data_IF_044248298046
#
_entry.id   IF_044248298046
#
_cell.length_a   1.000
_cell.length_b   1.000
_cell.length_c   1.000
_cell.angle_alpha   90.00
_cell.angle_beta   90.00
_cell.angle_gamma   90.00
#
_symmetry.space_group_name_H-M   'P 1'
#
loop_
_entity.id
_entity.type
_entity.pdbx_description
1 polymer ?
#
# COMPACT_ATOMS: atom_id res chain seq x y z
N UNK A 1 -33.20 -14.86 1.16
CA UNK A 1 -34.24 -15.86 0.93
C UNK A 1 -33.84 -16.40 2.04
N UNK A 2 -34.40 -17.41 2.89
CA UNK A 2 -34.18 -17.78 4.44
C UNK A 2 -33.13 -18.87 4.84
N UNK A 3 -32.17 -18.69 5.13
CA UNK A 3 -30.92 -20.42 5.90
C UNK A 3 -31.18 -20.71 7.14
N UNK A 4 -32.36 -21.64 7.30
CA UNK A 4 -32.85 -21.76 9.10
C UNK A 4 -31.67 -22.80 8.61
N UNK A 5 -30.71 -22.60 10.13
CA UNK A 5 -29.94 -23.78 10.56
C UNK A 5 -30.70 -24.71 11.40
N UNK A 6 -30.33 -26.09 11.05
CA UNK A 6 -30.84 -27.11 11.45
C UNK A 6 -29.81 -27.66 12.57
N UNK A 7 -30.21 -27.31 14.17
CA UNK A 7 -29.61 -28.36 14.59
C UNK A 7 -29.99 -29.52 14.82
N UNK A 8 -29.01 -30.88 14.62
CA UNK A 8 -29.30 -32.00 15.02
C UNK A 8 -28.33 -32.55 16.49
N UNK A 9 -28.90 -32.72 17.26
CA UNK A 9 -28.92 -33.89 18.85
C UNK A 9 -27.97 -34.84 18.69
N UNK A 10 -26.47 -34.51 19.31
CA UNK A 10 -25.99 -36.07 19.47
C UNK A 10 -27.05 -36.52 20.65
N UNK A 11 -27.35 -37.85 20.22
CA UNK A 11 -28.42 -38.99 21.05
C UNK A 11 -27.13 -39.69 21.23
N UNK A 12 -25.75 -39.59 22.68
CA UNK A 12 -24.89 -40.57 23.08
C UNK A 12 -26.30 -41.71 23.68
N UNK A 13 -25.96 -43.07 22.92
CA UNK A 13 -27.01 -43.93 23.43
C UNK A 13 -25.62 -45.06 24.23
N UNK A 14 -25.69 -45.15 25.09
CA UNK A 14 -24.89 -45.75 26.77
C UNK A 14 -25.25 -47.44 25.60
N UNK A 15 -23.68 -48.20 25.77
CA UNK A 15 -23.77 -49.58 25.95
C UNK A 15 -24.11 -49.69 26.96
N UNK A 16 -24.58 -51.00 27.26
CA UNK A 16 -24.71 -51.99 28.60
C UNK A 16 -23.88 -52.88 28.24
N UNK A 17 -22.69 -52.90 28.61
CA UNK A 17 -22.03 -54.32 29.18
C UNK A 17 -22.77 -55.32 29.49
N UNK A 18 -22.50 -56.61 29.04
CA UNK A 18 -23.03 -57.89 30.04
C UNK A 18 -21.72 -58.56 29.72
N UNK A 19 -21.37 -59.22 31.41
CA UNK A 19 -20.81 -60.18 31.61
C UNK A 19 -21.16 -61.39 31.25
N UNK A 20 -20.76 -61.99 30.41
CA UNK A 20 -21.14 -64.13 30.22
C UNK A 20 -20.55 -64.68 31.32
N UNK A 21 -21.65 -65.13 32.12
CA UNK A 21 -20.91 -66.48 33.39
C UNK A 21 -21.97 -67.77 32.66
N UNK A 22 -21.41 -68.80 32.55
CA UNK A 22 -21.55 -69.95 31.90
C UNK A 22 -22.67 -70.78 32.89
N UNK A 23 -23.32 -71.86 32.63
CA UNK A 23 -24.25 -71.98 32.37
C UNK A 23 -25.17 -73.09 33.49
N UNK A 24 -26.74 -73.68 32.98
CA UNK A 24 -27.57 -74.35 33.44
C UNK A 24 -28.58 -74.32 32.29
N UNK A 25 -28.90 -75.75 32.61
CA UNK A 25 -29.33 -76.78 31.68
C UNK A 25 -31.37 -76.56 32.07
N UNK A 26 -32.21 -76.51 30.97
CA UNK A 26 -33.40 -77.50 30.90
C UNK A 26 -34.49 -76.78 29.93
N UNK A 27 -34.63 -78.44 29.10
CA UNK A 27 -35.76 -78.38 27.81
C UNK A 27 -36.79 -77.88 27.46
N UNK A 28 -37.31 -77.44 26.43
CA UNK A 28 -38.55 -77.54 26.03
C UNK A 28 -39.39 -77.44 24.04
N UNK A 29 -39.70 -78.37 23.52
CA UNK A 29 -39.75 -78.28 22.34
C UNK A 29 -41.18 -77.93 21.96
N UNK A 30 -40.88 -77.54 21.02
CA UNK A 30 -42.05 -77.54 19.69
C UNK A 30 -42.01 -77.24 18.52
N UNK A 31 -41.87 -78.82 17.94
CA UNK A 31 -42.60 -78.85 16.27
C UNK A 31 -41.43 -78.27 15.12
N UNK A 32 -40.90 -79.53 14.13
CA UNK A 32 -39.93 -79.18 12.81
C UNK A 32 -40.94 -78.70 12.00
N UNK A 33 -40.54 -77.29 11.22
CA UNK A 33 -40.74 -77.60 9.90
C UNK A 33 -39.71 -78.15 9.13
N UNK A 34 -40.03 -79.31 8.18
CA UNK A 34 -39.16 -80.36 7.28
C UNK A 34 -38.47 -79.62 6.51
N UNK A 35 -37.26 -79.79 6.61
CA UNK A 35 -36.24 -79.78 5.45
C UNK A 35 -35.62 -80.97 5.23
N UNK A 36 -35.54 -81.54 4.49
CA UNK A 36 -34.80 -82.62 4.10
C UNK A 36 -33.67 -83.01 4.18
N UNK A 37 -32.74 -83.10 5.10
CA UNK A 37 -31.73 -83.73 5.63
C UNK A 37 -31.40 -85.18 4.35
N UNK A 38 -30.52 -84.97 3.76
CA UNK A 38 -29.58 -86.15 2.94
C UNK A 38 -28.47 -86.09 3.24
N UNK A 39 -27.89 -87.14 4.54
CA UNK A 39 -26.75 -87.71 4.74
C UNK A 39 -25.93 -88.22 4.29
N UNK A 40 -24.87 -86.89 3.80
CA UNK A 40 -23.21 -87.45 2.89
C UNK A 40 -22.30 -86.81 3.26
N UNK A 41 -21.04 -87.85 3.96
CA UNK A 41 -19.86 -86.93 4.86
C UNK A 41 -18.95 -86.06 3.58
N UNK A 42 -19.37 -84.65 3.77
CA UNK A 42 -17.79 -83.60 3.71
C UNK A 42 -18.76 -81.91 3.95
N UNK A 43 -18.79 -81.33 4.78
CA UNK A 43 -18.88 -80.10 5.32
C UNK A 43 -19.68 -79.01 4.17
N UNK A 44 -21.04 -79.64 4.17
CA UNK A 44 -21.93 -78.43 3.41
C UNK A 44 -22.49 -76.88 4.05
N UNK A 45 -21.50 -76.15 3.46
CA UNK A 45 -22.22 -74.63 3.69
C UNK A 45 -23.90 -74.72 3.05
N UNK A 46 -24.46 -74.07 3.59
CA UNK A 46 -25.94 -73.86 3.73
C UNK A 46 -25.43 -72.79 2.00
N UNK A 47 -27.06 -73.15 1.21
CA UNK A 47 -26.43 -72.95 -0.06
C UNK A 47 -26.09 -70.82 -0.56
N UNK A 48 -27.14 -70.63 1.26
CA UNK A 48 -27.08 -69.31 1.09
C UNK A 48 -25.75 -68.45 1.77
N UNK A 49 -25.06 -69.28 3.02
CA UNK A 49 -24.46 -69.02 3.42
C UNK A 49 -22.75 -69.17 2.26
N UNK A 50 -22.90 -69.82 1.44
CA UNK A 50 -21.88 -69.94 0.74
C UNK A 50 -21.92 -69.29 -0.71
N UNK A 51 -23.39 -68.81 -1.05
CA UNK A 51 -23.29 -67.46 -1.99
C UNK A 51 -22.54 -66.26 -1.31
N UNK A 52 -23.04 -65.97 -0.14
CA UNK A 52 -22.79 -64.73 0.85
C UNK A 52 -20.95 -65.02 0.81
N UNK A 53 -20.42 -65.90 0.99
CA UNK A 53 -19.08 -66.51 0.95
C UNK A 53 -18.57 -65.65 -0.27
N UNK A 54 -18.91 -66.54 -1.36
CA UNK A 54 -18.72 -65.91 -2.76
C UNK A 54 -18.35 -64.86 -3.13
N UNK A 55 -19.96 -63.92 -2.43
CA UNK A 55 -20.19 -62.86 -2.87
C UNK A 55 -18.94 -61.70 -2.56
N UNK A 56 -18.22 -62.09 -1.47
CA UNK A 56 -17.34 -61.45 -0.35
C UNK A 56 -16.05 -61.37 -0.99
N UNK A 57 -15.75 -62.32 -1.57
CA UNK A 57 -14.64 -62.49 -1.95
C UNK A 57 -14.04 -62.46 -3.17
N UNK A 58 -15.47 -62.16 -4.30
CA UNK A 58 -15.16 -61.03 -5.60
C UNK A 58 -14.95 -59.40 -5.51
N UNK A 59 -15.23 -58.64 -3.79
CA UNK A 59 -15.17 -57.51 -3.75
C UNK A 59 -14.04 -57.25 -3.89
N UNK A 60 -13.30 -56.28 -4.60
CA UNK A 60 -12.10 -55.95 -4.98
C UNK A 60 -12.32 -54.10 -4.92
N UNK A 61 -11.39 -53.39 -3.82
CA UNK A 61 -11.58 -52.29 -4.03
C UNK A 61 -10.89 -51.41 -4.54
N UNK A 62 -10.41 -51.75 -5.94
CA UNK A 62 -9.48 -50.95 -7.25
C UNK A 62 -10.60 -50.92 -8.08
N UNK A 63 -11.73 -51.43 -8.36
CA UNK A 63 -12.54 -51.31 -9.84
C UNK A 63 -13.48 -50.60 -9.44
N UNK A 64 -14.15 -50.41 -10.91
CA UNK A 64 -15.58 -49.60 -10.39
C UNK A 64 -16.29 -50.44 -9.93
N UNK A 65 -16.36 -51.58 -10.01
CA UNK A 65 -17.69 -52.84 -9.58
C UNK A 65 -17.86 -52.61 -7.66
N UNK A 66 -16.45 -52.19 -7.32
CA UNK A 66 -16.57 -52.16 -5.75
C UNK A 66 -17.91 -51.96 -5.28
N UNK A 67 -18.37 -50.66 -5.15
CA UNK A 67 -19.81 -50.14 -5.16
C UNK A 67 -20.86 -51.19 -4.76
N UNK A 68 -20.73 -52.16 -6.37
CA UNK A 68 -22.22 -52.58 -6.63
C UNK A 68 -21.98 -53.94 -6.15
N UNK A 69 -20.51 -54.67 -6.08
CA UNK A 69 -20.86 -55.90 -5.26
C UNK A 69 -20.59 -55.55 -4.07
N UNK A 70 -19.84 -54.85 -3.00
CA UNK A 70 -19.81 -54.79 -1.62
C UNK A 70 -21.64 -54.16 -1.16
N UNK A 71 -22.99 -53.88 -2.18
CA UNK A 71 -23.67 -53.48 -1.81
C UNK A 71 -24.41 -54.78 -2.10
N UNK A 72 -24.24 -55.69 -2.81
CA UNK A 72 -24.94 -57.42 -3.21
C UNK A 72 -24.41 -57.83 -1.98
N UNK A 73 -23.38 -58.03 -1.42
CA UNK A 73 -22.80 -59.05 -0.73
C UNK A 73 -23.35 -58.48 0.82
N UNK A 74 -23.63 -57.24 1.20
CA UNK A 74 -24.39 -56.68 1.95
C UNK A 74 -25.42 -57.10 2.31
N UNK A 75 -26.38 -56.90 1.25
CA UNK A 75 -28.27 -57.26 1.01
C UNK A 75 -27.91 -59.38 1.05
N UNK A 76 -27.31 -59.69 0.23
CA UNK A 76 -26.81 -61.03 0.81
C UNK A 76 -26.58 -61.66 2.16
N UNK A 77 -26.12 -60.77 3.11
CA UNK A 77 -25.58 -60.87 4.22
C UNK A 77 -26.47 -60.80 5.02
N UNK A 78 -27.39 -59.77 4.82
CA UNK A 78 -28.16 -59.56 5.37
C UNK A 78 -30.04 -60.43 5.68
N UNK A 79 -29.43 -60.66 4.87
CA UNK A 79 -30.89 -61.73 4.22
C UNK A 79 -30.47 -63.07 5.48
N UNK A 80 -29.65 -63.28 5.19
CA UNK A 80 -29.46 -64.93 6.43
C UNK A 80 -29.77 -64.47 7.46
N UNK A 81 -30.48 -66.15 8.32
CA UNK A 81 -30.77 -65.80 9.72
C UNK A 81 -29.49 -65.79 10.76
N UNK A 82 -29.66 -65.19 11.97
CA UNK A 82 -28.59 -65.37 12.96
C UNK A 82 -27.39 -66.21 12.98
N UNK A 83 -28.09 -67.74 12.76
CA UNK A 83 -27.70 -69.02 12.92
C UNK A 83 -26.59 -69.08 11.49
N UNK A 84 -27.10 -68.73 10.45
CA UNK A 84 -26.33 -68.72 9.12
C UNK A 84 -25.13 -67.62 9.18
N UNK A 85 -25.11 -66.61 9.61
CA UNK A 85 -24.33 -65.37 9.69
C UNK A 85 -22.97 -66.08 10.78
N UNK A 86 -23.13 -66.92 11.60
CA UNK A 86 -22.32 -67.38 12.23
C UNK A 86 -21.36 -68.27 11.60
N UNK A 87 -21.77 -69.09 9.97
CA UNK A 87 -21.36 -69.72 9.38
C UNK A 87 -20.68 -68.90 8.21
N UNK A 88 -20.59 -67.75 8.62
CA UNK A 88 -19.69 -66.82 7.10
C UNK A 88 -18.53 -66.49 7.38
N UNK A 89 -17.92 -67.29 7.32
CA UNK A 89 -16.11 -67.44 7.63
C UNK A 89 -15.24 -65.91 7.19
N UNK A 90 -15.68 -65.04 5.95
CA UNK A 90 -15.18 -64.18 5.80
C UNK A 90 -15.77 -62.74 5.79
N UNK A 91 -17.03 -62.95 6.95
CA UNK A 91 -17.19 -61.40 7.29
C UNK A 91 -16.58 -60.66 7.49
N UNK A 92 -15.08 -60.69 8.47
CA UNK A 92 -14.18 -59.58 8.57
C UNK A 92 -13.79 -58.94 7.19
N UNK A 93 -13.62 -59.47 6.05
CA UNK A 93 -13.29 -59.10 4.54
C UNK A 93 -14.82 -58.21 4.21
N UNK A 94 -16.05 -58.46 4.65
CA UNK A 94 -16.86 -57.49 4.34
C UNK A 94 -17.09 -56.48 5.76
N UNK A 95 -16.44 -56.56 6.78
CA UNK A 95 -16.50 -55.48 7.42
C UNK A 95 -15.40 -54.47 6.90
N UNK A 96 -14.27 -54.65 6.46
CA UNK A 96 -13.29 -54.04 6.04
C UNK A 96 -13.42 -53.19 4.99
N UNK A 97 -14.36 -54.09 3.70
CA UNK A 97 -14.83 -53.22 2.95
C UNK A 97 -15.84 -52.56 3.23
N UNK A 98 -16.63 -52.37 4.20
CA UNK A 98 -17.83 -51.53 4.46
C UNK A 98 -17.19 -50.40 4.96
N UNK A 99 -15.69 -50.38 5.79
CA UNK A 99 -14.59 -49.14 6.39
C UNK A 99 -13.70 -48.32 5.08
N UNK A 100 -13.90 -49.26 3.83
CA UNK A 100 -13.23 -48.55 2.83
C UNK A 100 -13.88 -47.96 2.23
N UNK A 101 -15.03 -48.07 2.14
CA UNK A 101 -16.80 -47.33 1.22
C UNK A 101 -16.68 -46.17 2.25
N UNK A 102 -16.71 -46.00 3.42
CA UNK A 102 -16.92 -44.88 4.28
C UNK A 102 -15.35 -43.72 4.21
N UNK A 103 -14.15 -44.40 4.23
CA UNK A 103 -12.78 -43.83 3.57
C UNK A 103 -13.15 -43.09 2.27
N UNK A 104 -13.56 -43.80 1.13
CA UNK A 104 -13.79 -43.58 -0.16
C UNK A 104 -14.83 -42.55 -0.10
N UNK A 105 -15.96 -42.53 0.55
CA UNK A 105 -16.96 -41.40 0.52
C UNK A 105 -16.53 -40.54 0.98
N UNK A 106 -15.66 -40.24 2.11
CA UNK A 106 -14.95 -39.06 2.46
C UNK A 106 -14.02 -38.40 1.78
N UNK A 107 -13.28 -39.37 0.88
CA UNK A 107 -11.78 -38.39 -0.10
C UNK A 107 -13.04 -38.00 -1.43
N UNK A 108 -14.00 -38.17 -1.60
CA UNK A 108 -14.99 -37.88 -2.60
C UNK A 108 -15.42 -36.26 -1.86
N UNK A 109 -15.75 -36.35 -1.08
CA UNK A 109 -16.42 -34.86 -0.33
C UNK A 109 -15.28 -34.28 -0.02
N UNK A 110 -13.83 -34.71 -0.08
CA UNK A 110 -13.08 -33.66 0.36
C UNK A 110 -12.53 -32.70 -1.29
N UNK A 111 -13.17 -33.37 -2.12
CA UNK A 111 -12.58 -33.06 -3.58
C UNK A 111 -13.68 -31.91 -4.09
N UNK A 112 -14.85 -32.78 -3.90
CA UNK A 112 -16.32 -31.77 -4.22
C UNK A 112 -16.46 -30.45 -3.45
N UNK A 113 -15.72 -30.39 -1.96
CA UNK A 113 -15.57 -29.40 -1.28
C UNK A 113 -14.37 -28.57 -1.57
N UNK A 114 -13.22 -28.86 -1.72
CA UNK A 114 -12.05 -28.44 -2.41
C UNK A 114 -12.72 -27.33 -3.75
N UNK A 115 -13.30 -28.13 -4.58
CA UNK A 115 -14.05 -27.49 -5.85
C UNK A 115 -15.39 -26.31 -5.48
N UNK A 116 -15.71 -26.71 -4.75
CA UNK A 116 -17.33 -25.44 -3.99
C UNK A 116 -16.43 -24.52 -3.83
N UNK A 117 -15.32 -24.72 -2.71
CA UNK A 117 -14.70 -23.72 -1.89
C UNK A 117 -14.26 -22.21 -2.79
N UNK A 118 -14.12 -22.60 -4.40
CA UNK A 118 -13.31 -21.32 -5.05
C UNK A 118 -14.70 -20.75 -5.78
N UNK A 119 -15.42 -19.63 -5.95
CA UNK A 119 -16.29 -19.34 -6.60
C UNK A 119 -15.65 -19.35 -8.43
N UNK A 120 -16.64 -19.42 -9.26
CA UNK A 120 -16.12 -19.62 -11.05
C UNK A 120 -15.61 -18.80 -11.28
N UNK A 121 -15.76 -16.85 -10.82
CA UNK A 121 -15.30 -15.83 -10.83
C UNK A 121 -13.79 -15.38 -10.28
N UNK A 122 -13.27 -16.07 -9.36
CA UNK A 122 -11.61 -16.09 -8.76
C UNK A 122 -11.15 -16.11 -9.95
N UNK A 123 -10.18 -15.37 -9.79
CA UNK A 123 -8.47 -15.37 -10.00
C UNK A 123 -8.11 -16.81 -10.44
N UNK A 124 -7.83 -17.68 -8.88
CA UNK A 124 -7.46 -18.69 -8.62
C UNK A 124 -8.33 -19.95 -8.69
N UNK A 125 -9.75 -19.53 -9.78
CA UNK A 125 -10.68 -20.76 -10.05
C UNK A 125 -9.95 -21.75 -10.74
N UNK A 126 -9.63 -21.71 -11.93
CA UNK A 126 -8.68 -22.94 -13.03
C UNK A 126 -7.64 -22.99 -12.32
N UNK A 127 -6.83 -22.34 -11.53
CA UNK A 127 -5.76 -23.03 -10.36
C UNK A 127 -6.28 -24.34 -9.64
N UNK A 128 -7.29 -24.06 -8.62
CA UNK A 128 -7.81 -25.39 -7.74
C UNK A 128 -8.57 -26.29 -9.07
N UNK A 129 -9.44 -25.66 -9.60
CA UNK A 129 -10.09 -26.58 -10.78
C UNK A 129 -8.63 -28.09 -11.46
N UNK A 130 -7.77 -27.38 -11.63
CA UNK A 130 -6.46 -28.13 -12.34
C UNK A 130 -5.76 -28.30 -10.95
N UNK A 131 -5.96 -28.35 -9.98
CA UNK A 131 -5.12 -28.93 -8.89
C UNK A 131 -6.04 -30.37 -7.84
N UNK A 132 -7.68 -29.87 -8.62
CA UNK A 132 -8.49 -31.25 -7.80
C UNK A 132 -8.23 -31.66 -9.29
N UNK A 133 -8.34 -31.46 -10.63
CA UNK A 133 -8.53 -32.52 -11.23
C UNK A 133 -6.80 -33.45 -11.34
N UNK A 134 -5.92 -32.96 -11.27
CA UNK A 134 -4.92 -33.94 -10.59
C UNK A 134 -4.84 -35.43 -10.07
N UNK A 135 -5.51 -34.32 -8.72
CA UNK A 135 -5.99 -35.29 -7.48
C UNK A 135 -7.46 -36.66 -7.60
N UNK A 136 -8.11 -36.12 -8.57
CA UNK A 136 -9.11 -36.47 -9.28
C UNK A 136 -8.35 -37.85 -10.16
N UNK A 137 -7.33 -37.39 -11.32
CA UNK A 137 -7.24 -38.59 -11.52
C UNK A 137 -6.08 -39.62 -11.20
N UNK A 138 -5.69 -39.12 -9.92
CA UNK A 138 -4.46 -40.21 -9.13
C UNK A 138 -5.43 -41.13 -8.68
N UNK A 139 -7.30 -41.11 -8.36
CA UNK A 139 -7.44 -42.05 -7.77
C UNK A 139 -7.73 -43.23 -8.59
N UNK A 140 -8.10 -44.16 -8.05
CA UNK A 140 -8.23 -45.67 -8.41
C UNK A 140 -10.04 -46.09 -9.12
N UNK A 141 -10.19 -46.18 -9.51
CA UNK A 141 -10.98 -46.75 -10.22
C UNK A 141 -12.59 -47.07 -9.63
N UNK A 142 -12.62 -47.22 -8.17
CA UNK A 142 -13.81 -47.79 -7.37
C UNK A 142 -13.55 -46.30 -6.87
N UNK A 143 -12.94 -45.47 -6.43
CA UNK A 143 -12.64 -44.27 -5.74
C UNK A 143 -13.63 -43.12 -6.94
N UNK A 144 -12.87 -43.44 -7.96
CA UNK A 144 -13.78 -42.01 -8.79
C UNK A 144 -15.36 -42.30 -8.40
N UNK A 145 -15.97 -44.06 -8.08
CA UNK A 145 -17.18 -43.95 -8.62
C UNK A 145 -18.34 -42.98 -7.58
N UNK A 146 -17.61 -42.62 -6.16
CA UNK A 146 -17.81 -41.65 -5.08
C UNK A 146 -18.25 -40.45 -5.55
N UNK A 147 -17.51 -40.01 -6.47
CA UNK A 147 -17.18 -38.56 -7.05
C UNK A 147 -18.55 -38.52 -7.56
N UNK A 148 -19.70 -37.50 -7.24
CA UNK A 148 -20.86 -36.99 -7.80
C UNK A 148 -20.47 -36.76 -9.32
N UNK A 149 -21.13 -37.44 -10.43
CA UNK A 149 -21.27 -36.61 -11.51
C UNK A 149 -21.44 -35.44 -12.52
N UNK A 150 -21.71 -34.26 -11.53
CA UNK A 150 -21.27 -33.11 -11.76
C UNK A 150 -19.60 -32.47 -11.67
N UNK A 151 -19.43 -33.24 -10.81
CA UNK A 151 -17.76 -32.79 -9.99
C UNK A 151 -16.72 -33.77 -11.40
N UNK A 152 -17.28 -34.85 -11.62
CA UNK A 152 -16.36 -35.78 -12.56
C UNK A 152 -16.57 -34.85 -14.04
N UNK A 153 -18.06 -34.59 -14.30
CA UNK A 153 -18.22 -33.73 -15.66
C UNK A 153 -17.07 -32.45 -15.89
N UNK A 154 -17.12 -31.50 -14.41
CA UNK A 154 -15.91 -30.10 -14.80
C UNK A 154 -14.95 -31.07 -14.92
N UNK A 155 -14.30 -31.62 -13.87
CA UNK A 155 -13.32 -31.99 -13.84
C UNK A 155 -12.26 -33.17 -15.31
N UNK A 156 -13.62 -33.63 -15.78
CA UNK A 156 -13.36 -34.30 -16.99
C UNK A 156 -12.83 -33.17 -18.26
N UNK A 157 -13.82 -32.22 -18.46
CA UNK A 157 -14.22 -31.18 -19.32
C UNK A 157 -12.93 -30.30 -19.82
N UNK A 158 -12.69 -29.91 -21.36
CA UNK A 158 -11.84 -28.90 -21.07
C UNK A 158 -12.13 -27.60 -20.62
N UNK A 159 -11.27 -27.16 -19.80
CA UNK A 159 -11.63 -25.65 -19.24
C UNK A 159 -10.98 -25.06 -19.98
N UNK A 160 -11.53 -23.62 -20.72
CA UNK A 160 -10.71 -22.55 -20.75
C UNK A 160 -9.92 -21.48 -19.95
N UNK A 161 -8.35 -21.24 -19.97
CA UNK A 161 -8.32 -20.25 -19.18
C UNK A 161 -9.46 -19.17 -18.98
N UNK A 162 -9.34 -18.94 -17.61
CA UNK A 162 -10.49 -17.47 -17.19
C UNK A 162 -10.33 -15.99 -17.68
N UNK A 163 -8.53 -16.24 -18.43
CA UNK A 163 -8.09 -15.16 -19.75
C UNK A 163 -7.82 -15.95 -20.78
N UNK A 164 -7.51 -14.81 -21.67
CA UNK A 164 -7.20 -14.98 -23.12
C UNK A 164 -6.14 -14.04 -23.48
N UNK A 165 -5.30 -14.40 -24.48
CA UNK A 165 -4.42 -13.55 -25.01
C UNK A 165 -4.47 -11.86 -25.00
N UNK A 166 -5.54 -11.82 -26.11
CA UNK A 166 -6.02 -10.48 -26.16
C UNK A 166 -6.60 -9.70 -24.66
N UNK A 167 -7.30 -10.12 -23.87
CA UNK A 167 -7.54 -9.60 -22.36
C UNK A 167 -6.03 -9.39 -21.81
N UNK A 168 -4.67 -10.06 -22.28
CA UNK A 168 -4.12 -9.80 -21.30
C UNK A 168 -3.15 -8.67 -21.55
N UNK A 169 -2.43 -8.52 -23.23
CA UNK A 169 -2.11 -7.90 -24.25
C UNK A 169 -2.56 -6.42 -23.40
N UNK A 170 -4.23 -6.50 -23.88
CA UNK A 170 -5.45 -5.25 -23.87
C UNK A 170 -4.57 -4.51 -22.19
N UNK A 171 -4.70 -5.22 -21.20
CA UNK A 171 -4.81 -4.99 -19.43
C UNK A 171 -3.27 -4.13 -19.77
N UNK A 172 -2.16 -5.31 -19.71
CA UNK A 172 -0.51 -4.49 -20.10
C UNK A 172 -0.62 -3.08 -20.86
N UNK A 173 -1.75 -2.67 -22.02
CA UNK A 173 -1.27 -1.88 -22.55
C UNK A 173 -1.86 -1.13 -22.06
N UNK A 174 -2.89 -1.02 -21.68
CA UNK A 174 -4.04 0.14 -20.33
C UNK A 174 -3.11 0.59 -19.32
N UNK A 175 -2.01 0.00 -19.01
CA UNK A 175 -1.27 0.25 -17.55
C UNK A 175 -0.93 1.73 -18.06
N UNK A 176 -1.32 2.76 -16.53
CA UNK A 176 -1.28 3.77 -16.64
C UNK A 176 -0.88 4.53 -15.29
N UNK A 177 0.59 4.96 -15.18
CA UNK A 177 1.20 5.77 -14.74
C UNK A 177 1.02 6.52 -13.26
N UNK A 178 0.05 7.00 -14.27
CA UNK A 178 -0.61 7.99 -13.72
C UNK A 178 -2.12 8.47 -12.94
N UNK A 179 -2.24 6.83 -12.57
CA UNK A 179 -3.68 6.39 -11.86
C UNK A 179 -3.37 5.86 -10.70
N UNK A 180 -4.29 6.22 -9.76
CA UNK A 180 -4.35 5.66 -8.20
C UNK A 180 -4.03 4.22 -8.23
N UNK A 181 -4.84 3.81 -8.96
CA UNK A 181 -4.91 2.34 -9.31
C UNK A 181 -3.31 1.36 -9.93
N UNK A 182 -2.42 2.58 -10.57
CA UNK A 182 -1.91 1.96 -11.05
C UNK A 182 -0.72 0.49 -10.52
N UNK A 183 -0.40 0.89 -9.55
CA UNK A 183 0.51 -0.69 -8.98
C UNK A 183 -0.58 -1.26 -8.52
N UNK A 184 -1.96 -1.42 -8.37
CA UNK A 184 -2.86 -3.06 -8.38
C UNK A 184 -2.76 -3.13 -9.37
N UNK A 185 -2.87 -2.36 -10.63
CA UNK A 185 -3.28 -2.88 -12.05
C UNK A 185 -1.97 -3.61 -12.81
N UNK A 186 -0.88 -3.51 -12.18
CA UNK A 186 0.43 -3.61 -12.43
C UNK A 186 0.67 -5.16 -11.74
N UNK A 187 -0.10 -4.97 -10.51
CA UNK A 187 0.05 -6.65 -9.63
C UNK A 187 -0.69 -7.52 -10.85
N UNK A 188 -2.14 -6.98 -10.93
CA UNK A 188 -3.28 -7.64 -11.55
C UNK A 188 -2.91 -8.03 -12.81
N UNK A 189 -1.85 -7.64 -13.62
CA UNK A 189 -1.41 -7.55 -14.80
C UNK A 189 -0.71 -8.68 -14.56
N UNK A 190 0.04 -8.68 -13.33
CA UNK A 190 1.51 -9.72 -13.52
C UNK A 190 0.66 -11.30 -13.10
N UNK A 191 -0.51 -10.95 -12.13
CA UNK A 191 -0.42 -12.50 -12.04
C UNK A 191 -1.79 -12.87 -13.27
N UNK A 192 -2.26 -12.41 -13.79
CA UNK A 192 -3.06 -12.78 -15.17
C UNK A 192 -1.90 -13.26 -16.30
N UNK A 193 -1.24 -12.24 -16.26
CA UNK A 193 -0.42 -13.25 -17.73
C UNK A 193 0.91 -14.16 -16.57
N UNK A 194 0.91 -14.84 -15.60
CA UNK A 194 1.53 -16.02 -15.02
C UNK A 194 0.51 -16.80 -15.07
N UNK A 195 -0.83 -16.34 -15.47
CA UNK A 195 -1.90 -17.76 -15.31
C UNK A 195 -1.99 -17.91 -16.61
N UNK A 196 -1.53 -17.12 -17.91
CA UNK A 196 -1.82 -17.60 -19.09
C UNK A 196 -0.65 -18.36 -19.47
N UNK A 197 0.70 -17.86 -18.87
CA UNK A 197 1.84 -18.64 -19.23
C UNK A 197 1.57 -20.29 -18.77
N UNK A 198 1.09 -20.85 -17.85
CA UNK A 198 0.94 -21.62 -16.78
C UNK A 198 0.24 -22.37 -17.91
N UNK A 199 -0.73 -22.13 -18.14
CA UNK A 199 -2.21 -23.02 -19.01
C UNK A 199 -1.87 -23.16 -20.93
N UNK A 200 -0.79 -22.14 -21.14
CA UNK A 200 -0.75 -22.30 -22.68
C UNK A 200 0.66 -21.97 -23.21
N UNK A 201 0.97 -22.46 -24.21
CA UNK A 201 2.19 -22.47 -24.80
C UNK A 201 2.55 -21.27 -25.78
N UNK A 202 0.84 -20.51 -25.42
CA UNK A 202 0.79 -19.11 -26.23
C UNK A 202 2.45 -18.29 -25.90
N UNK A 203 2.13 -17.92 -27.63
CA UNK A 203 3.59 -16.75 -27.57
C UNK A 203 2.94 -15.57 -27.65
N UNK A 204 3.35 -14.99 -26.81
CA UNK A 204 2.74 -13.23 -26.33
C UNK A 204 3.21 -12.53 -27.72
N UNK A 205 2.58 -11.30 -27.72
CA UNK A 205 3.01 -10.27 -28.87
C UNK A 205 4.53 -9.88 -28.59
N UNK A 206 5.10 -9.77 -29.33
CA UNK A 206 6.87 -9.24 -29.25
C UNK A 206 6.60 -7.60 -28.24
N UNK A 207 7.52 -7.88 -27.17
CA UNK A 207 7.79 -6.72 -26.22
C UNK A 207 6.46 -6.64 -25.31
N UNK A 208 5.53 -7.24 -25.09
CA UNK A 208 4.37 -7.13 -24.32
C UNK A 208 4.78 -7.58 -22.73
N UNK A 209 5.80 -8.77 -22.78
CA UNK A 209 6.56 -8.85 -21.00
C UNK A 209 7.33 -7.55 -21.03
N UNK A 210 7.93 -6.95 -22.08
CA UNK A 210 9.00 -5.88 -21.66
C UNK A 210 8.06 -4.77 -20.85
N UNK A 211 7.20 -4.54 -22.05
CA UNK A 211 6.20 -3.31 -20.74
C UNK A 211 5.56 -3.65 -19.59
N UNK A 212 5.43 -4.71 -19.45
CA UNK A 212 5.04 -5.06 -17.77
C UNK A 212 5.98 -5.07 -16.96
N UNK A 213 7.23 -5.58 -17.68
CA UNK A 213 8.13 -5.13 -16.74
C UNK A 213 8.97 -4.09 -16.52
N UNK A 214 8.66 -3.54 -17.45
CA UNK A 214 8.96 -1.52 -17.08
C UNK A 214 7.90 -1.26 -15.62
N UNK A 215 6.56 -1.39 -16.29
CA UNK A 215 5.75 -0.40 -15.20
C UNK A 215 6.01 -1.05 -13.76
N UNK A 216 6.42 -2.67 -13.56
CA UNK A 216 7.04 -2.81 -12.31
C UNK A 216 7.93 -2.43 -11.75
N UNK A 217 9.12 -1.75 -12.56
CA UNK A 217 10.45 -1.17 -12.33
C UNK A 217 9.79 -0.28 -12.08
N UNK A 218 8.85 0.86 -12.18
CA UNK A 218 8.23 2.05 -11.64
C UNK A 218 7.74 1.93 -10.83
N UNK A 219 6.71 0.67 -10.02
CA UNK A 219 6.00 0.62 -9.06
C UNK A 219 7.50 0.26 -8.11
N UNK A 220 8.65 -0.28 -7.84
CA UNK A 220 9.61 -0.08 -7.13
C UNK A 220 10.21 1.14 -7.11
N UNK A 221 10.26 1.73 -8.12
CA UNK A 221 11.05 3.39 -7.50
C UNK A 221 9.87 4.07 -6.61
N UNK A 222 8.51 3.76 -6.66
CA UNK A 222 7.23 4.74 -6.43
C UNK A 222 7.57 4.30 -4.52
N UNK A 223 7.54 2.97 -4.89
CA UNK A 223 7.53 2.66 -3.59
C UNK A 223 8.96 2.29 -2.56
N UNK A 224 10.23 2.82 -3.41
CA UNK A 224 11.40 3.46 -2.38
C UNK A 224 11.19 4.51 -2.13
N UNK A 225 10.61 5.84 -2.97
CA UNK A 225 10.38 7.09 -2.74
C UNK A 225 9.21 7.21 -1.75
N UNK A 226 8.17 6.70 -1.93
CA UNK A 226 7.39 6.73 -0.34
C UNK A 226 7.90 5.93 0.90
N UNK A 227 9.10 5.59 0.62
CA UNK A 227 9.64 4.84 1.80
C UNK A 227 10.71 5.88 2.41
N UNK A 228 11.33 6.07 1.91
CA UNK A 228 12.73 7.19 1.77
C UNK A 228 11.12 8.21 2.85
N UNK A 229 10.05 9.24 2.34
CA UNK A 229 9.25 9.83 3.38
C UNK A 229 8.38 8.90 4.16
N UNK A 230 8.35 7.80 4.07
CA UNK A 230 7.96 7.23 5.61
C UNK A 230 8.73 7.19 6.40
N UNK A 231 10.24 6.81 6.36
CA UNK A 231 11.67 6.96 7.21
C UNK A 231 11.92 8.12 7.67
N UNK A 232 11.81 9.23 6.75
CA UNK A 232 11.71 10.55 7.39
C UNK A 232 10.43 11.07 8.47
N UNK A 233 9.75 10.57 7.98
CA UNK A 233 8.14 10.92 9.09
C UNK A 233 8.63 9.99 10.37
N UNK A 234 8.67 8.67 10.45
CA UNK A 234 9.15 7.95 11.20
C UNK A 234 10.59 8.64 12.49
N UNK A 235 11.29 9.57 11.96
CA UNK A 235 12.48 10.17 12.85
C UNK A 235 11.91 11.16 13.20
N UNK A 236 10.27 11.53 12.71
CA UNK A 236 10.16 12.60 13.99
C UNK A 236 9.73 12.43 15.17
N UNK A 237 10.18 13.37 15.75
CA UNK A 237 9.96 13.06 18.04
C UNK A 237 9.23 14.25 18.26
N UNK A 238 8.69 14.39 19.34
CA UNK A 238 8.10 15.65 20.13
C UNK A 238 9.14 16.41 20.99
N UNK A 239 10.29 15.65 20.61
CA UNK A 239 11.45 15.70 21.91
C UNK A 239 12.54 15.98 21.21
N UNK A 240 12.52 15.97 20.13
CA UNK A 240 13.88 16.44 19.60
C UNK A 240 13.47 17.14 18.19
N UNK A 241 12.73 16.73 17.06
CA UNK A 241 12.42 17.45 16.04
C UNK A 241 11.91 18.72 16.41
N UNK A 242 12.41 19.76 15.14
CA UNK A 242 12.19 21.25 15.08
C UNK A 242 11.00 21.53 13.80
N UNK A 243 10.24 22.33 14.09
CA UNK A 243 9.75 23.15 13.06
C UNK A 243 10.00 22.57 12.08
N UNK A 244 11.78 23.73 11.86
CA UNK A 244 11.92 23.27 10.39
C UNK A 244 12.37 21.45 9.78
N UNK A 245 12.72 20.64 10.96
CA UNK A 245 12.43 19.17 10.62
C UNK A 245 10.91 18.71 10.04
N UNK A 246 10.06 19.00 10.70
CA UNK A 246 8.79 18.57 10.04
C UNK A 246 8.37 19.70 8.96
N UNK A 247 9.20 20.36 8.64
CA UNK A 247 8.85 21.86 7.16
C UNK A 247 9.68 20.46 6.01
N UNK A 248 10.58 20.13 6.50
CA UNK A 248 11.36 19.55 5.45
C UNK A 248 10.69 18.57 5.38
N UNK A 249 10.08 17.10 6.37
CA UNK A 249 9.75 15.93 5.72
C UNK A 249 8.35 16.46 5.68
N UNK A 250 7.20 17.80 5.60
CA UNK A 250 5.88 18.48 4.64
C UNK A 250 6.39 18.22 2.86
N UNK A 251 7.43 18.83 2.84
CA UNK A 251 7.69 19.35 1.51
C UNK A 251 8.39 18.42 0.87
N UNK A 252 8.92 17.12 1.67
CA UNK A 252 9.39 15.67 0.57
C UNK A 252 8.10 15.03 0.72
N UNK A 253 7.09 14.87 1.68
CA UNK A 253 5.80 14.47 0.99
C UNK A 253 5.04 15.01 -0.32
N UNK A 254 5.21 17.05 -0.22
CA UNK A 254 4.23 17.34 -0.89
C UNK A 254 5.02 17.00 -2.53
N UNK A 255 6.30 16.80 -2.49
CA UNK A 255 7.33 16.51 -3.80
C UNK A 255 6.85 15.31 -4.50
N UNK A 256 5.77 14.01 -3.50
CA UNK A 256 5.66 12.88 -3.73
C UNK A 256 4.20 12.76 -5.28
N UNK A 257 4.48 12.22 -6.42
CA UNK A 257 3.60 11.89 -6.86
C UNK A 257 2.08 11.65 -6.04
N UNK A 258 1.18 11.58 -6.62
CA UNK A 258 -0.66 11.56 -6.14
C UNK A 258 -0.63 9.49 -5.36
N UNK A 259 0.21 8.97 -7.07
CA UNK A 259 0.27 7.78 -6.48
C UNK A 259 1.33 7.25 -5.42
N UNK A 260 2.43 8.01 -5.26
CA UNK A 260 3.60 7.55 -4.04
C UNK A 260 2.70 8.35 -2.91
N UNK A 261 2.13 9.11 -2.65
CA UNK A 261 1.32 9.82 -2.03
C UNK A 261 0.57 8.49 -0.92
N UNK A 262 -0.08 7.69 -1.54
CA UNK A 262 -1.34 7.15 -1.17
C UNK A 262 -0.26 5.64 -0.46
N UNK A 263 0.62 5.32 -0.87
CA UNK A 263 1.55 4.43 -0.62
C UNK A 263 1.85 4.65 0.99
N UNK A 264 2.29 5.93 1.17
CA UNK A 264 3.12 6.15 2.41
C UNK A 264 2.25 6.01 3.61
N UNK A 265 2.34 5.04 4.91
CA UNK A 265 1.18 4.22 5.57
C UNK A 265 1.37 5.20 7.19
N UNK A 266 2.35 6.49 7.22
CA UNK A 266 2.37 6.84 8.44
C UNK A 266 1.94 8.48 8.11
N UNK A 267 1.34 8.97 7.15
CA UNK A 267 1.07 10.08 7.16
C UNK A 267 0.54 10.63 7.89
N UNK A 268 -0.69 10.44 8.52
CA UNK A 268 -1.34 10.56 9.81
C UNK A 268 -0.22 11.16 11.07
N UNK A 269 0.95 10.41 11.16
CA UNK A 269 2.01 11.12 12.23
C UNK A 269 2.41 12.79 11.62
N UNK A 270 2.47 12.86 10.61
CA UNK A 270 2.85 14.14 10.08
C UNK A 270 2.04 15.30 9.94
N UNK A 271 0.43 14.48 9.80
CA UNK A 271 -0.37 15.71 10.00
C UNK A 271 -0.49 15.93 11.15
N UNK A 272 -0.22 15.22 12.67
CA UNK A 272 -0.63 15.71 13.89
C UNK A 272 0.90 17.12 14.27
N UNK A 273 1.85 16.69 13.62
CA UNK A 273 2.59 17.53 13.75
C UNK A 273 2.65 18.80 13.02
N UNK A 274 1.80 18.69 11.95
CA UNK A 274 1.85 19.73 11.45
C UNK A 274 0.40 20.90 12.13
N UNK A 275 -0.05 20.22 12.69
CA UNK A 275 -1.50 20.82 13.12
C UNK A 275 -0.89 21.14 14.53
N UNK A 276 0.45 20.88 15.12
CA UNK A 276 0.35 21.90 16.31
C UNK A 276 0.32 20.49 17.40
N UNK A 277 -0.05 19.30 17.41
CA UNK A 277 -0.52 18.59 18.23
C UNK A 277 0.68 18.20 19.44
N UNK A 278 1.55 18.16 19.13
CA UNK A 278 2.73 18.48 19.65
C UNK A 278 3.58 19.59 20.11
N UNK A 279 4.06 19.92 21.50
CA UNK A 279 4.94 21.30 21.37
C UNK A 279 6.54 20.48 21.40
N UNK A 280 7.14 21.24 20.31
CA UNK A 280 8.31 20.87 19.36
C UNK A 280 9.09 21.90 20.25
N UNK A 281 10.17 20.94 20.10
CA UNK A 281 11.29 22.10 20.72
C UNK A 281 11.52 23.13 19.56
N UNK A 282 10.85 24.43 20.36
CA UNK A 282 12.14 25.55 19.46
C UNK A 282 13.38 25.51 19.36
N UNK A 283 13.59 25.15 18.41
CA UNK A 283 15.65 25.18 18.14
C UNK A 283 15.75 26.37 18.67
N UNK A 284 17.13 25.94 19.26
CA UNK A 284 17.59 27.42 20.12
C UNK A 284 18.48 27.47 19.01
N UNK A 285 17.93 28.60 18.01
CA UNK A 285 19.09 29.53 17.40
C UNK A 285 19.66 30.43 18.53
N UNK A 286 20.76 30.44 18.67
CA UNK A 286 20.73 32.26 19.70
C UNK A 286 19.12 32.96 19.09
N UNK A 287 18.10 32.80 19.42
CA UNK A 287 17.50 34.03 19.73
C UNK A 287 17.60 34.50 20.68
N UNK A 288 18.35 35.61 20.35
CA UNK A 288 17.73 37.25 21.40
C UNK A 288 16.40 37.26 20.85
N UNK A 289 15.68 37.47 21.72
CA UNK A 289 14.41 37.83 20.96
C UNK A 289 14.72 39.35 20.33
N UNK A 290 14.45 39.39 19.45
CA UNK A 290 14.78 40.60 18.53
C UNK A 290 14.21 42.14 19.32
N UNK A 291 15.65 42.42 19.90
CA UNK A 291 14.62 43.90 20.97
C UNK A 291 14.35 45.05 19.45
N UNK A 292 13.33 44.62 19.34
CA UNK A 292 12.07 45.75 18.43
C UNK A 292 12.84 47.20 18.72
N UNK A 293 12.96 48.02 17.62
CA UNK A 293 13.94 49.21 18.02
C UNK A 293 12.21 50.46 18.71
N UNK A 294 11.83 50.47 19.33
CA UNK A 294 10.85 51.91 19.76
C UNK A 294 11.44 53.02 18.72
N UNK A 295 12.18 52.89 17.83
CA UNK A 295 12.54 54.24 16.78
C UNK A 295 12.28 53.42 15.55
N UNK A 296 11.76 52.44 15.11
CA UNK A 296 11.93 51.90 13.95
C UNK A 296 10.82 52.41 12.90
N UNK A 297 11.06 52.36 11.38
CA UNK A 297 10.36 53.57 10.30
C UNK A 297 8.96 52.60 10.64
N UNK A 298 7.85 53.11 10.15
CA UNK A 298 6.70 52.39 10.15
C UNK A 298 6.32 52.45 8.58
N UNK A 299 5.78 51.57 7.92
CA UNK A 299 5.06 51.28 6.99
C UNK A 299 4.00 52.46 6.64
N UNK A 300 4.40 52.90 5.31
CA UNK A 300 3.92 54.39 4.50
C UNK A 300 3.87 55.40 4.94
N UNK A 301 4.82 55.42 5.83
CA UNK A 301 5.27 56.90 7.10
C UNK A 301 6.76 57.42 6.51
N UNK A 302 6.99 58.51 5.94
CA UNK A 302 8.22 59.48 5.85
C UNK A 302 8.96 59.15 7.12
N UNK A 303 10.16 58.41 7.32
CA UNK A 303 11.04 58.47 8.41
C UNK A 303 12.21 59.16 8.22
N UNK A 304 12.59 60.19 9.28
CA UNK A 304 14.13 60.66 9.05
C UNK A 304 15.00 59.84 9.76
N UNK A 305 15.95 59.15 8.92
CA UNK A 305 17.10 58.67 9.35
C UNK A 305 17.99 58.95 10.52
N UNK A 306 18.15 58.75 11.75
CA UNK A 306 19.57 59.14 12.45
C UNK A 306 20.65 59.20 12.42
N UNK A 307 21.48 60.59 12.13
CA UNK A 307 22.73 61.02 11.45
C UNK A 307 24.19 60.25 13.04
N UNK A 308 24.65 59.62 12.64
CA UNK A 308 25.61 59.37 13.38
C UNK A 308 27.35 59.60 12.42
N UNK A 309 27.59 60.94 12.56
CA UNK A 309 29.12 61.21 11.27
C UNK A 309 28.57 61.33 9.89
N UNK A 310 29.08 60.15 9.23
CA UNK A 310 28.83 60.02 8.27
C UNK A 310 27.78 58.76 7.56
N UNK A 311 27.40 58.62 8.72
CA UNK A 311 26.72 57.03 8.45
C UNK A 311 24.63 58.01 8.96
N UNK A 312 23.99 57.27 8.28
CA UNK A 312 22.95 57.59 8.00
C UNK A 312 21.85 56.54 8.95
N UNK A 313 21.39 55.98 9.38
CA UNK A 313 20.62 54.53 10.50
C UNK A 313 19.19 54.94 10.74
N UNK A 314 18.88 53.69 10.25
CA UNK A 314 17.11 53.58 10.63
C UNK A 314 17.02 52.36 10.85
N UNK A 315 15.97 51.73 11.59
CA UNK A 315 15.44 50.43 12.10
C UNK A 315 14.15 50.01 11.14
N UNK A 316 13.78 48.90 10.60
CA UNK A 316 12.58 48.40 10.53
C UNK A 316 12.05 46.88 11.54
N UNK A 317 11.12 46.62 12.03
CA UNK A 317 10.79 45.37 12.81
C UNK A 317 10.34 44.67 11.61
N UNK A 318 10.42 43.53 11.72
CA UNK A 318 9.84 42.62 11.16
C UNK A 318 9.10 41.56 11.85
N UNK A 319 8.13 41.52 12.08
CA UNK A 319 7.20 40.41 13.06
C UNK A 319 6.84 39.97 12.01
N UNK A 320 5.84 39.64 10.46
CA UNK A 320 5.61 39.08 9.79
C UNK A 320 5.68 39.69 8.32
N UNK A 321 6.72 38.97 7.44
CA UNK A 321 7.17 39.93 6.35
C UNK A 321 5.97 39.88 5.44
N UNK A 322 4.64 38.81 5.31
CA UNK A 322 3.71 38.76 4.49
C UNK A 322 3.01 39.99 4.86
N UNK A 323 2.46 40.26 6.01
CA UNK A 323 1.67 41.24 6.61
C UNK A 323 2.17 43.13 6.20
N UNK A 324 3.23 43.25 5.69
CA UNK A 324 3.19 44.89 5.63
C UNK A 324 3.08 45.37 3.92
N UNK A 325 2.33 45.69 3.10
CA UNK A 325 2.19 45.41 1.83
C UNK A 325 2.51 46.74 1.55
N UNK A 326 2.64 47.60 2.51
CA UNK A 326 3.14 49.31 2.09
C UNK A 326 5.15 49.54 2.26
N UNK A 327 5.59 50.48 1.29
CA UNK A 327 6.54 50.99 0.92
C UNK A 327 7.32 51.77 2.54
N UNK A 328 8.56 51.57 2.42
CA UNK A 328 8.93 52.42 4.12
C UNK A 328 9.93 53.74 2.96
N UNK A 329 9.68 54.90 3.47
CA UNK A 329 10.52 55.94 2.90
C UNK A 329 11.33 56.37 4.09
N UNK A 330 12.58 56.29 3.71
CA UNK A 330 13.92 57.34 4.86
C UNK A 330 14.33 58.24 4.59
N UNK A 331 14.57 59.05 4.48
CA UNK A 331 15.12 60.26 3.95
C UNK A 331 16.13 60.83 5.45
N UNK A 332 17.05 61.76 4.16
CA UNK A 332 18.09 62.03 5.51
C UNK A 332 18.66 63.97 5.14
N UNK A 333 19.27 64.07 6.15
CA UNK A 333 19.52 65.49 5.89
C UNK A 333 20.88 65.78 4.99
N UNK A 334 21.18 65.17 4.25
CA UNK A 334 22.05 65.26 2.90
C UNK A 334 21.28 65.07 1.24
N UNK A 335 20.07 65.47 1.92
CA UNK A 335 19.21 65.64 0.37
C UNK A 335 19.13 63.84 -0.17
N UNK A 336 19.43 63.10 0.63
CA UNK A 336 19.37 61.78 -0.13
C UNK A 336 17.84 60.98 0.21
N UNK A 337 17.06 60.39 -0.26
CA UNK A 337 15.99 59.37 0.23
C UNK A 337 15.85 57.74 -0.36
N UNK A 338 16.05 56.95 0.13
CA UNK A 338 15.49 55.40 0.04
C UNK A 338 14.82 54.47 0.52
N UNK A 339 13.61 54.70 -0.70
CA UNK A 339 12.28 53.65 -0.78
C UNK A 339 12.76 51.99 -0.81
N UNK A 340 12.50 51.72 0.51
CA UNK A 340 12.25 50.44 0.57
C UNK A 340 11.24 49.80 -0.02
N UNK A 341 10.77 48.79 -0.63
CA UNK A 341 9.59 48.10 -1.21
C UNK A 341 8.94 47.14 -0.27
N UNK A 342 7.87 46.67 -0.33
CA UNK A 342 7.23 45.97 0.74
C UNK A 342 7.99 45.16 1.17
N UNK A 343 7.56 44.73 2.72
CA UNK A 343 8.36 43.63 3.14
C UNK A 343 7.97 42.10 2.67
N UNK A 344 6.65 42.06 1.89
CA UNK A 344 6.22 41.22 1.14
C UNK A 344 6.78 40.44 0.07
N UNK A 345 7.82 41.45 -0.47
CA UNK A 345 9.07 40.97 -1.21
C UNK A 345 9.63 40.68 -1.26
N UNK A 346 10.78 40.58 0.21
CA UNK A 346 11.73 39.84 0.68
C UNK A 346 12.01 38.41 0.27
N UNK A 347 13.01 37.91 -0.31
CA UNK A 347 13.09 36.99 -0.63
C UNK A 347 13.09 36.04 0.85
N UNK A 348 13.37 36.21 1.74
CA UNK A 348 13.49 35.68 2.85
C UNK A 348 12.38 35.72 3.99
N UNK A 349 11.26 35.02 3.69
CA UNK A 349 10.03 35.17 3.72
C UNK A 349 9.63 34.77 5.59
N UNK A 350 10.51 33.98 5.83
CA UNK A 350 10.42 32.98 7.09
C UNK A 350 11.59 34.04 8.15
N UNK A 351 11.96 34.81 8.09
CA UNK A 351 12.42 36.04 8.87
C UNK A 351 12.25 36.73 9.85
N UNK A 352 12.28 36.49 11.15
CA UNK A 352 11.85 38.16 11.94
C UNK A 352 12.99 38.23 12.53
N UNK A 353 12.65 39.76 12.84
CA UNK A 353 14.28 40.44 13.39
C UNK A 353 13.83 41.77 13.52
N UNK A 354 14.88 42.47 13.18
CA UNK A 354 15.43 43.96 12.92
C UNK A 354 16.01 44.26 11.95
N UNK A 355 15.80 44.73 10.47
CA UNK A 355 16.29 45.07 9.47
C UNK A 355 17.54 46.52 10.06
N UNK A 356 18.58 46.35 10.39
CA UNK A 356 19.33 47.43 10.15
C UNK A 356 19.59 48.00 8.75
N UNK A 357 19.45 49.39 8.57
CA UNK A 357 19.95 50.08 7.19
C UNK A 357 21.20 51.30 7.58
N UNK A 358 21.57 51.07 6.95
CA UNK A 358 23.06 52.52 7.01
C UNK A 358 23.71 52.77 5.88
N UNK A 359 22.99 53.94 5.72
CA UNK A 359 23.65 54.90 4.24
C UNK A 359 24.52 55.76 4.43
N UNK A 360 25.24 55.28 3.87
CA UNK A 360 26.51 56.72 4.11
C UNK A 360 27.65 56.83 3.06
N UNK A 361 27.62 58.21 3.22
CA UNK A 361 27.82 59.35 1.93
C UNK A 361 29.34 59.75 2.35
N UNK A 362 30.09 58.99 1.58
CA UNK A 362 31.91 60.00 1.75
C UNK A 362 32.20 60.28 0.17
N UNK A 363 32.25 62.00 0.38
CA UNK A 363 32.41 62.76 -1.17
C UNK A 363 31.31 62.61 -2.34
N UNK A 364 32.55 61.03 -3.29
CA UNK A 364 30.96 60.73 -4.77
C UNK A 364 30.87 59.66 -3.93
N UNK A 365 31.12 58.61 -3.06
CA UNK A 365 30.52 57.36 -2.78
C UNK A 365 29.74 57.21 -1.67
N UNK A 366 28.59 56.32 -2.26
CA UNK A 366 27.27 56.49 -1.38
C UNK A 366 27.46 54.98 -1.13
N UNK A 367 27.25 54.46 0.10
CA UNK A 367 27.65 52.35 0.15
C UNK A 367 25.88 53.19 1.45
N UNK A 368 25.02 51.90 0.61
CA UNK A 368 23.70 51.79 1.27
C UNK A 368 23.88 50.16 1.77
N UNK A 369 23.73 49.87 3.01
CA UNK A 369 23.88 48.60 3.81
C UNK A 369 22.47 48.11 4.66
N UNK A 370 22.04 46.91 4.28
CA UNK A 370 20.22 46.84 4.60
C UNK A 370 21.22 44.86 5.23
N UNK A 371 20.69 45.04 6.59
CA UNK A 371 20.96 43.17 7.20
C UNK A 371 19.54 43.47 8.33
N UNK A 372 19.71 42.26 7.94
CA UNK A 372 18.39 41.43 9.07
C UNK A 372 19.26 40.41 9.78
N UNK A 373 19.27 40.58 11.34
CA UNK A 373 19.78 39.39 12.20
C UNK A 373 21.35 39.60 11.38
N UNK A 374 21.88 40.51 11.12
CA UNK A 374 23.77 40.50 10.81
C UNK A 374 23.93 39.71 9.69
N UNK A 375 22.45 39.27 8.82
CA UNK A 375 22.96 38.93 7.32
C UNK A 375 22.43 39.96 6.46
N UNK A 376 22.77 39.80 5.27
CA UNK A 376 22.58 40.69 4.09
C UNK A 376 21.18 40.15 3.85
N UNK A 377 20.55 41.13 3.14
CA UNK A 377 18.62 41.06 2.72
C UNK A 377 18.92 41.32 1.34
N UNK A 378 17.57 40.59 0.50
CA UNK A 378 17.68 41.09 -0.80
C UNK A 378 16.11 41.07 -1.10
N UNK A 379 15.47 41.56 -2.31
CA UNK A 379 13.97 42.00 -2.39
C UNK A 379 13.91 41.74 -3.69
N UNK A 380 12.56 41.13 -4.11
CA UNK A 380 11.84 41.05 -5.67
C UNK A 380 11.86 42.09 -6.22
N UNK A 381 11.39 43.34 -5.28
CA UNK A 381 11.43 44.38 -5.64
C UNK A 381 12.34 45.73 -6.02
N UNK A 382 12.46 46.58 -6.75
CA UNK A 382 13.78 46.90 -6.74
C UNK A 382 13.65 48.35 -5.53
N UNK A 383 14.39 48.48 -4.63
CA UNK A 383 15.01 49.41 -3.52
C UNK A 383 15.27 51.10 -4.70
N UNK A 384 14.68 51.95 -4.06
CA UNK A 384 15.14 53.25 -5.16
C UNK A 384 15.69 54.17 -4.35
N UNK A 385 17.12 54.45 -4.00
CA UNK A 385 17.89 55.46 -3.51
C UNK A 385 17.83 56.58 -4.49
N UNK A 386 17.52 58.01 -4.02
CA UNK A 386 17.09 59.13 -4.75
C UNK A 386 18.60 60.07 -4.17
N UNK A 387 19.16 60.22 -4.94
CA UNK A 387 20.31 61.39 -4.92
C UNK A 387 19.50 62.83 -5.37
N UNK A 388 19.09 64.14 -4.51
CA UNK A 388 18.73 65.33 -4.90
C UNK A 388 20.45 65.88 -5.29
N UNK A 389 20.21 66.90 -5.83
CA UNK A 389 21.07 68.25 -6.44
C UNK A 389 22.34 67.73 -6.65
N UNK A 390 21.99 67.07 -7.48
CA UNK A 390 23.18 66.08 -8.02
C UNK A 390 23.18 67.44 -9.72
N UNK A 391 24.23 67.59 -10.61
CA UNK A 391 24.35 67.89 -11.55
C UNK A 391 23.61 67.39 -12.84
N UNK A 392 23.03 67.77 -14.13
CA UNK A 392 21.92 66.62 -15.14
C UNK A 392 22.89 65.68 -15.36
N UNK A 393 23.99 65.77 -15.74
CA UNK A 393 25.14 64.97 -16.86
C UNK A 393 26.15 64.20 -15.56
N UNK A 394 25.62 64.18 -14.02
CA UNK A 394 26.08 63.65 -13.55
C UNK A 394 25.65 61.56 -13.74
N UNK A 395 27.03 60.51 -13.80
CA UNK A 395 26.28 59.36 -13.97
C UNK A 395 27.04 58.68 -12.48
N UNK A 396 26.10 58.05 -12.47
CA UNK A 396 26.15 56.85 -11.66
C UNK A 396 26.51 55.48 -11.43
N UNK A 397 27.78 54.77 -11.07
CA UNK A 397 27.66 53.71 -11.20
C UNK A 397 28.42 52.46 -10.05
N UNK A 398 27.48 51.37 -10.57
CA UNK A 398 27.80 50.88 -9.16
C UNK A 398 29.25 49.67 -9.10
N UNK A 399 29.73 49.74 -7.93
CA UNK A 399 31.06 49.01 -7.68
C UNK A 399 30.53 47.51 -6.94
N UNK A 400 31.84 46.25 -7.05
CA UNK A 400 31.14 45.35 -6.16
C UNK A 400 32.17 45.88 -4.86
N UNK A 401 32.84 44.72 -4.29
CA UNK A 401 33.41 44.68 -2.93
C UNK A 401 35.20 44.51 -3.28
N UNK A 402 35.49 44.57 -4.82
CA UNK A 402 36.80 44.03 -5.46
C UNK A 402 36.81 45.25 -6.11
N UNK A 403 36.17 46.48 -6.10
CA UNK A 403 36.31 47.55 -6.96
C UNK A 403 35.83 47.65 -8.80
N UNK A 404 35.31 46.71 -9.19
CA UNK A 404 35.09 46.53 -10.38
C UNK A 404 33.47 47.42 -10.59
N UNK A 405 33.57 47.48 -11.76
CA UNK A 405 32.29 48.39 -12.77
C UNK A 405 31.38 47.45 -13.30
N UNK A 406 29.80 47.57 -12.16
CA UNK A 406 29.00 47.06 -12.57
C UNK A 406 27.59 47.75 -13.34
N UNK A 407 27.13 47.40 -13.78
CA UNK A 407 26.13 48.05 -15.05
C UNK A 407 25.39 48.55 -13.35
N UNK A 408 24.59 49.47 -13.56
CA UNK A 408 23.70 50.12 -12.43
C UNK A 408 22.42 50.76 -13.22
N UNK A 409 21.23 50.17 -12.56
CA UNK A 409 19.83 51.23 -13.62
C UNK A 409 20.28 52.16 -12.52
N UNK A 410 19.97 53.51 -13.30
CA UNK A 410 19.65 54.71 -13.03
C UNK A 410 19.03 55.39 -13.26
N UNK A 411 18.32 55.95 -13.38
CA UNK A 411 17.59 57.27 -14.35
C UNK A 411 17.58 58.48 -13.19
N UNK A 412 17.32 59.31 -14.59
CA UNK A 412 17.31 60.61 -13.82
C UNK A 412 15.70 61.47 -14.59
N UNK A 413 15.43 62.13 -12.98
CA UNK A 413 14.05 63.02 -13.24
C UNK A 413 14.45 64.53 -12.75
N UNK A 414 14.27 65.39 -13.51
CA UNK A 414 14.42 66.84 -12.78
C UNK A 414 16.02 66.77 -11.88
N UNK A 415 15.74 67.36 -11.43
CA UNK A 415 17.12 67.27 -10.32
C UNK A 415 17.18 66.24 -9.71
N UNK A 416 16.66 64.83 -9.35
CA UNK A 416 16.94 63.64 -8.99
C UNK A 416 17.96 62.50 -9.70
N UNK A 417 18.08 61.80 -9.28
CA UNK A 417 19.09 60.95 -10.00
C UNK A 417 18.17 59.69 -8.48
N UNK A 418 17.65 58.88 -9.72
CA UNK A 418 17.41 57.92 -8.90
C UNK A 418 17.65 56.14 -9.23
N UNK A 419 18.18 55.99 -8.07
CA UNK A 419 19.46 54.23 -8.25
C UNK A 419 18.40 53.28 -7.99
N UNK A 420 18.15 51.78 -8.90
CA UNK A 420 17.69 51.23 -8.95
C UNK A 420 18.44 49.62 -8.37
N UNK A 421 18.00 49.21 -6.94
CA UNK A 421 18.69 47.96 -6.83
C UNK A 421 17.60 47.03 -5.94
N UNK A 422 18.28 45.54 -5.52
CA UNK A 422 17.32 44.52 -5.17
C UNK A 422 18.22 44.57 -3.33
N UNK A 423 19.31 44.80 -3.41
CA UNK A 423 20.12 44.27 -2.55
C UNK A 423 21.33 45.90 -2.15
N UNK A 424 22.05 45.62 -0.91
CA UNK A 424 22.91 46.70 -0.58
C UNK A 424 23.90 46.37 -1.64
N UNK A 425 24.63 48.30 -1.55
CA UNK A 425 25.63 48.28 -2.69
C UNK A 425 26.35 49.59 -3.06
N UNK A 426 27.51 49.93 -3.17
CA UNK A 426 28.39 50.72 -3.64
C UNK A 426 28.18 51.62 -4.58
N UNK A 427 27.87 52.79 -4.63
CA UNK A 427 27.72 53.60 -5.73
C UNK A 427 28.24 55.14 -5.98
N UNK A 428 29.35 55.22 -6.83
CA UNK A 428 29.86 56.23 -7.12
C UNK A 428 29.74 57.06 -8.19
N UNK A 429 29.40 58.62 -7.87
CA UNK A 429 28.83 59.46 -8.45
C UNK A 429 29.96 59.99 -9.38
N UNK A 430 29.72 59.74 -10.51
CA UNK A 430 30.80 60.83 -11.51
C UNK A 430 30.30 61.98 -12.27
N UNK A 431 30.90 62.89 -11.30
CA UNK A 431 30.65 64.55 -12.13
C UNK A 431 31.13 64.67 -13.69
N UNK A 432 31.11 65.00 -14.72
CA UNK A 432 31.31 65.62 -15.89
C UNK A 432 31.68 66.59 -15.94
#
# INVERSE_FOLDING_TARGET
MKNKKRLALLSLVAIPSLLYSAPASAAEVTEPSKIAYTYNNNYYYNSNVWNVVQLISIIDDRYSSFQTRLESALKAYNNLTETEKQYVTNYDVLSNHQHTRILYRKLASQIEEKLASVEPTAVNYYENVLATREWFNSLNAAQKTFVNAETQRILSSYISPNTTIDKVVTKIQLLNSSRLSFHQEVEAARAEYNALRKFTNAYLPYGTEQLLLEAERLVVKDKAAAKDVENAIAALSPKTSTIKDVQKVKTAFEALTPVQQQIVPNVSILIDFVNGKYKLPTQSVENTKPNFSNIAALPGKTTAMSRNRNDYIAKINVTDPGVHTERFILTTKSNMTLIIPSLSTLVDKDTTGVIEIQLKRKLNNITFKMTLNNKPIEFEENIELIINNLPKNASIIQRNDLGEKLHTNFYVDGNRHIVQATTSGTFQIIRK
#
